data_IF_996765245954
#
_entry.id   IF_996765245954
#
_cell.length_a   1.000
_cell.length_b   1.000
_cell.length_c   1.000
_cell.angle_alpha   90.00
_cell.angle_beta   90.00
_cell.angle_gamma   90.00
#
_symmetry.space_group_name_H-M   'P 1'
#
loop_
_entity.id
_entity.type
_entity.pdbx_description
1 polymer ?
#
# COMPACT_ATOMS: atom_id res chain seq x y z
N UNK A 1 18.78 1.78 13.26
CA UNK A 1 18.04 2.76 13.71
C UNK A 1 17.13 1.70 14.70
N UNK A 2 17.16 1.90 16.10
CA UNK A 2 16.04 1.24 16.70
C UNK A 2 14.53 1.46 16.31
N UNK A 3 13.47 0.67 16.49
CA UNK A 3 12.61 0.81 15.53
C UNK A 3 11.59 1.31 16.17
N UNK A 4 11.05 2.37 16.15
CA UNK A 4 9.80 3.56 16.92
C UNK A 4 8.61 1.93 17.61
N UNK A 5 8.41 1.79 18.82
CA UNK A 5 7.65 1.42 19.49
C UNK A 5 6.06 1.74 18.63
N UNK A 6 5.30 0.84 17.79
CA UNK A 6 4.10 0.71 17.54
C UNK A 6 2.98 0.67 18.46
N UNK A 7 1.97 1.43 18.10
CA UNK A 7 0.98 1.23 19.34
C UNK A 7 -0.73 1.38 18.72
N UNK A 8 -1.47 0.95 19.48
CA UNK A 8 -2.50 0.64 18.64
C UNK A 8 -2.75 1.74 18.85
N UNK A 9 -4.11 1.95 16.99
CA UNK A 9 -4.29 3.09 17.21
C UNK A 9 -3.79 4.22 16.59
N UNK A 10 -1.74 3.80 16.11
CA UNK A 10 -1.24 4.91 15.52
C UNK A 10 -1.75 4.87 14.04
N UNK A 11 -2.02 6.12 13.29
CA UNK A 11 -2.08 5.92 11.99
C UNK A 11 -1.27 7.02 11.28
N UNK A 12 -0.89 6.21 10.01
CA UNK A 12 0.10 6.79 9.28
C UNK A 12 -0.41 7.02 7.80
N UNK A 13 -0.27 7.82 7.16
CA UNK A 13 -1.02 8.05 5.81
C UNK A 13 0.06 8.58 4.89
N UNK A 14 -0.13 8.16 3.67
CA UNK A 14 0.33 8.61 2.60
C UNK A 14 -0.28 8.57 0.98
N UNK A 15 0.18 9.49 0.53
CA UNK A 15 -1.10 9.98 -0.61
C UNK A 15 0.48 9.80 -2.33
N UNK A 16 -0.54 9.72 -3.23
CA UNK A 16 0.40 9.21 -4.69
C UNK A 16 -0.72 9.52 -5.50
N UNK A 17 -0.24 10.31 -6.96
CA UNK A 17 -0.49 10.29 -7.75
C UNK A 17 -0.10 9.41 -8.98
N UNK A 18 -0.25 8.55 -9.68
CA UNK A 18 0.34 7.63 -10.52
C UNK A 18 0.09 8.11 -11.91
N UNK A 19 1.28 7.77 -12.27
CA UNK A 19 1.69 8.22 -13.80
C UNK A 19 2.18 7.18 -14.50
N UNK A 20 1.99 7.51 -16.36
CA UNK A 20 1.88 6.82 -17.01
C UNK A 20 3.40 6.19 -16.74
N UNK A 21 4.14 6.28 -17.08
CA UNK A 21 5.79 5.90 -16.32
C UNK A 21 5.81 5.03 -15.38
N UNK A 22 5.03 5.06 -13.98
CA UNK A 22 4.68 4.39 -12.76
C UNK A 22 3.84 3.08 -13.40
N UNK A 23 2.91 2.81 -14.30
CA UNK A 23 2.34 1.94 -14.68
C UNK A 23 2.93 1.09 -15.57
N UNK A 24 3.68 1.76 -16.56
CA UNK A 24 4.85 1.16 -17.42
C UNK A 24 5.99 0.28 -17.03
N UNK A 25 6.63 1.24 -15.79
CA UNK A 25 7.41 0.44 -15.27
C UNK A 25 7.14 -0.80 -14.27
N UNK A 26 5.63 -0.42 -13.27
CA UNK A 26 5.51 -1.76 -12.68
C UNK A 26 5.13 -2.87 -14.15
N UNK A 27 4.32 -2.81 -15.13
CA UNK A 27 4.02 -3.82 -16.20
C UNK A 27 4.96 -4.42 -16.49
N UNK A 28 6.44 -3.88 -16.40
CA UNK A 28 7.64 -4.36 -16.91
C UNK A 28 8.12 -5.32 -15.65
N UNK A 29 8.27 -4.92 -14.42
CA UNK A 29 8.70 -5.71 -13.31
C UNK A 29 7.26 -6.85 -13.31
N UNK A 30 6.10 -6.71 -13.15
CA UNK A 30 5.23 -7.56 -12.61
C UNK A 30 5.15 -8.41 -13.98
N UNK A 31 5.33 -8.20 -15.52
CA UNK A 31 4.76 -9.00 -16.90
C UNK A 31 3.06 -8.58 -16.70
N UNK A 32 2.60 -8.05 -15.88
CA UNK A 32 1.15 -7.99 -15.89
C UNK A 32 0.92 -6.52 -17.09
N UNK A 33 0.90 -6.84 -18.58
CA UNK A 33 0.66 -5.88 -19.52
C UNK A 33 -0.41 -6.16 -20.29
N UNK A 34 -1.52 -6.04 -19.48
CA UNK A 34 -3.01 -6.32 -20.18
C UNK A 34 -3.11 -4.84 -20.78
N UNK A 35 -3.82 -5.06 -22.17
CA UNK A 35 -4.64 -3.41 -22.96
C UNK A 35 -5.04 -2.36 -21.42
N UNK A 36 -5.67 -2.79 -20.93
CA UNK A 36 -6.37 -1.66 -19.63
C UNK A 36 -5.22 -1.08 -19.25
N UNK A 37 -3.73 -1.84 -19.52
CA UNK A 37 -2.26 -1.22 -18.51
C UNK A 37 -1.60 -0.34 -19.45
N UNK A 38 -1.85 -0.61 -20.86
CA UNK A 38 -0.89 -0.68 -21.43
C UNK A 38 -1.49 0.50 -22.82
N UNK A 39 -2.98 0.51 -23.31
CA UNK A 39 -3.48 0.97 -23.98
C UNK A 39 -4.78 2.55 -23.41
N UNK A 40 -4.20 3.58 -23.55
CA UNK A 40 -4.98 4.70 -22.81
C UNK A 40 -6.02 4.62 -23.49
N UNK A 41 -7.22 4.75 -22.00
CA UNK A 41 -8.76 5.15 -22.33
C UNK A 41 -9.10 6.15 -23.26
N UNK A 42 -10.81 6.85 -23.65
CA UNK A 42 -10.75 7.61 -24.17
C UNK A 42 -10.32 9.30 -23.78
N UNK A 43 -10.14 8.91 -22.08
CA UNK A 43 -9.73 10.18 -21.92
C UNK A 43 -8.36 10.43 -21.42
N UNK A 44 -7.38 9.65 -22.02
CA UNK A 44 -5.99 9.44 -22.06
C UNK A 44 -5.14 8.96 -20.81
N UNK A 45 -5.99 7.94 -20.25
CA UNK A 45 -5.84 7.12 -18.61
C UNK A 45 -5.50 5.99 -18.89
N UNK A 46 -4.65 5.87 -18.28
CA UNK A 46 -4.21 3.90 -18.08
C UNK A 46 -5.30 3.55 -17.10
N UNK A 47 -5.66 2.41 -16.98
CA UNK A 47 -5.58 1.52 -15.22
C UNK A 47 -4.54 1.18 -14.62
N UNK A 48 -4.45 1.80 -13.23
CA UNK A 48 -3.13 1.48 -12.34
C UNK A 48 -3.47 -0.29 -12.13
N UNK A 49 -2.32 -0.91 -12.36
CA UNK A 49 -2.72 -2.06 -11.81
C UNK A 49 -2.41 -1.98 -10.01
N UNK A 50 -3.80 -3.40 -9.64
CA UNK A 50 -3.93 -3.18 -8.45
C UNK A 50 -2.50 -3.30 -7.20
N UNK A 51 -1.89 -4.33 -7.61
CA UNK A 51 -0.20 -4.17 -6.57
C UNK A 51 0.22 -3.23 -6.78
N UNK A 52 0.17 -2.09 -8.16
CA UNK A 52 0.75 -0.88 -7.87
C UNK A 52 0.34 0.17 -7.15
N UNK A 53 -1.41 -0.20 -6.97
CA UNK A 53 -1.61 0.64 -5.71
C UNK A 53 -1.26 -0.04 -4.55
N UNK A 54 -1.19 -1.04 -4.31
CA UNK A 54 -0.73 -1.77 -3.16
C UNK A 54 1.06 -1.32 -2.68
N UNK A 55 1.80 -0.33 -3.90
CA UNK A 55 2.62 0.05 -2.94
C UNK A 55 2.61 0.87 -2.29
N UNK A 56 1.83 1.93 -1.91
CA UNK A 56 1.11 3.03 -0.91
C UNK A 56 1.17 1.67 0.55
N UNK A 57 0.91 0.92 0.86
CA UNK A 57 0.99 0.74 2.38
C UNK A 57 2.17 0.18 2.15
N UNK A 58 2.63 -0.67 1.41
CA UNK A 58 4.28 -1.01 1.35
C UNK A 58 5.12 0.05 2.13
N UNK A 59 4.87 1.36 1.06
CA UNK A 59 5.81 2.46 1.96
C UNK A 59 5.99 2.91 2.97
N UNK A 60 4.63 2.88 3.91
CA UNK A 60 4.44 2.77 5.20
C UNK A 60 4.75 1.73 5.81
N UNK A 61 5.13 0.57 4.98
CA UNK A 61 5.52 -0.82 5.86
C UNK A 61 7.07 -0.85 5.85
N UNK A 62 7.78 -0.05 4.74
CA UNK A 62 9.08 -0.23 4.64
C UNK A 62 9.51 0.66 5.79
N UNK A 63 8.66 2.10 5.84
CA UNK A 63 9.52 3.23 6.84
C UNK A 63 9.00 2.74 7.98
N UNK A 64 7.99 2.09 8.51
CA UNK A 64 8.32 1.46 9.89
C UNK A 64 8.88 -0.13 10.41
N UNK A 65 9.79 -0.33 9.02
CA UNK A 65 10.57 -1.42 9.35
C UNK A 65 9.89 -2.80 8.99
N UNK A 66 8.31 -2.91 9.26
CA UNK A 66 7.39 -4.24 8.84
C UNK A 66 8.03 -5.04 7.71
N UNK A 67 7.99 -6.01 8.09
CA UNK A 67 8.25 -7.69 7.90
C UNK A 67 7.04 -8.33 7.42
N UNK A 68 6.24 -7.90 6.51
CA UNK A 68 5.08 -8.75 6.35
C UNK A 68 4.48 -10.26 6.28
N UNK A 69 4.06 -10.70 7.22
CA UNK A 69 4.00 -12.06 7.24
C UNK A 69 2.68 -12.98 5.77
N UNK A 70 1.64 -11.77 6.29
CA UNK A 70 0.25 -11.91 5.86
C UNK A 70 -0.58 -10.66 5.37
N UNK A 71 -0.35 -10.99 4.13
CA UNK A 71 -1.50 -9.45 3.29
C UNK A 71 -2.91 -10.12 2.71
N UNK A 72 -3.85 -9.37 2.62
CA UNK A 72 -4.90 -9.34 2.10
C UNK A 72 -5.53 -8.22 1.50
N UNK A 73 -5.85 -7.92 0.07
CA UNK A 73 -6.44 -6.70 -0.94
C UNK A 73 -7.86 -7.38 -0.99
N UNK A 74 -8.27 -6.39 -0.73
CA UNK A 74 -9.45 -6.22 -1.78
C UNK A 74 -9.79 -5.20 -2.78
N UNK A 75 -9.93 -5.51 -3.85
CA UNK A 75 -9.74 -3.74 -5.27
C UNK A 75 -11.31 -3.49 -5.14
N UNK A 76 -11.60 -2.81 -4.64
CA UNK A 76 -13.24 -2.35 -4.64
C UNK A 76 -13.34 -1.38 -6.17
N UNK A 77 -12.46 -0.55 -6.38
CA UNK A 77 -12.89 0.10 -7.61
C UNK A 77 -11.96 0.35 -8.40
N UNK A 78 -11.13 0.84 -9.80
CA UNK A 78 -10.43 1.08 -10.39
C UNK A 78 -9.57 2.56 -10.20
N UNK A 79 -8.33 2.52 -10.45
CA UNK A 79 -7.68 3.81 -10.39
C UNK A 79 -7.15 3.74 -11.65
N UNK A 80 -7.00 4.90 -11.70
CA UNK A 80 -6.37 5.78 -13.44
C UNK A 80 -5.53 6.39 -13.03
N UNK A 81 -4.49 6.38 -14.17
CA UNK A 81 -3.26 7.81 -14.13
C UNK A 81 -4.04 9.07 -14.18
N UNK A 82 -3.18 10.15 -13.12
CA UNK A 82 -3.76 11.74 -12.62
C UNK A 82 -5.06 11.16 -11.61
N UNK A 83 -5.33 10.36 -11.27
CA UNK A 83 -5.94 10.12 -9.90
C UNK A 83 -5.00 10.11 -8.68
N UNK A 84 -5.17 10.75 -7.66
CA UNK A 84 -4.76 10.74 -6.10
C UNK A 84 -5.07 10.28 -5.20
N UNK A 85 -4.50 9.20 -4.62
CA UNK A 85 -4.89 7.89 -4.27
C UNK A 85 -4.05 8.57 -2.37
N UNK A 86 -5.20 8.35 -1.71
CA UNK A 86 -4.57 8.42 -0.47
C UNK A 86 -4.55 7.27 0.76
N UNK A 87 -3.42 7.22 1.07
CA UNK A 87 -3.67 5.54 1.67
C UNK A 87 -3.30 5.78 2.99
N UNK A 88 -3.82 5.33 4.12
CA UNK A 88 -4.21 5.21 5.53
C UNK A 88 -4.02 4.06 6.13
N UNK A 89 -3.23 3.69 6.67
CA UNK A 89 -2.49 2.44 7.51
C UNK A 89 -2.86 2.81 8.77
N UNK A 90 -3.73 1.56 9.27
CA UNK A 90 -3.98 1.99 11.55
C UNK A 90 -3.59 0.67 11.90
N UNK A 91 -2.29 0.70 13.47
CA UNK A 91 -2.32 -0.53 13.54
C UNK A 91 -3.25 -0.58 14.54
N UNK A 92 -3.96 -1.98 14.29
CA UNK A 92 -5.27 -2.59 15.10
C UNK A 92 -4.69 -2.94 16.53
N UNK A 93 -3.46 -3.49 16.10
CA UNK A 93 -3.19 -4.62 17.48
C UNK A 93 -1.60 -4.40 17.70
N UNK A 94 -0.75 -4.53 18.33
CA UNK A 94 0.56 -4.86 18.34
C UNK A 94 0.92 -5.81 20.14
N UNK A 95 1.74 -6.67 19.94
CA UNK A 95 2.35 -7.58 21.07
C UNK A 95 3.33 -7.53 21.40
N UNK A 96 4.30 -7.23 22.41
CA UNK A 96 5.28 -6.88 22.31
C UNK A 96 6.18 -8.23 22.82
N UNK A 97 7.39 -8.75 22.22
CA UNK A 97 7.96 -9.76 22.66
C UNK A 97 9.60 -9.10 22.49
N UNK A 98 10.17 -10.24 22.97
CA UNK A 98 11.82 -9.85 23.86
C UNK A 98 12.09 -9.68 22.62
N UNK A 99 12.28 -10.17 21.68
CA UNK A 99 12.86 -9.66 20.36
C UNK A 99 12.35 -8.40 19.22
N UNK A 100 11.11 -8.59 19.30
CA UNK A 100 10.55 -8.18 18.23
C UNK A 100 9.03 -7.31 18.63
N UNK A 101 8.14 -6.50 17.98
CA UNK A 101 6.74 -6.47 17.89
C UNK A 101 6.21 -7.01 17.03
N UNK A 102 4.76 -7.93 17.54
CA UNK A 102 3.92 -8.52 16.06
C UNK A 102 3.07 -7.67 16.18
N UNK A 103 2.66 -7.12 14.98
CA UNK A 103 2.13 -6.18 14.72
C UNK A 103 0.42 -6.45 13.56
N UNK A 104 -0.40 -6.11 13.73
CA UNK A 104 -1.74 -6.39 12.97
C UNK A 104 -2.15 -4.97 12.13
N UNK A 105 -2.10 -4.88 11.02
CA UNK A 105 -2.17 -3.26 10.38
C UNK A 105 -3.86 -3.34 9.74
N UNK A 106 -4.76 -2.64 9.39
CA UNK A 106 -5.84 -2.71 8.79
C UNK A 106 -5.74 -0.93 7.82
N UNK A 107 -5.73 -1.56 6.49
CA UNK A 107 -5.44 -0.33 5.35
C UNK A 107 -6.51 0.00 4.55
N UNK A 108 -6.87 1.71 4.61
CA UNK A 108 -7.98 1.95 3.13
C UNK A 108 -7.06 3.43 2.40
N UNK A 109 -7.57 2.84 0.76
CA UNK A 109 -7.17 3.59 0.43
C UNK A 109 -8.29 4.30 -0.21
N UNK A 110 -8.42 5.92 -0.35
CA UNK A 110 -9.07 6.35 -0.96
C UNK A 110 -9.40 7.51 -2.20
N UNK A 111 -9.61 7.66 -3.56
CA UNK A 111 -9.50 8.50 -4.46
C UNK A 111 -10.11 9.95 -3.38
N UNK A 112 -9.84 11.10 -4.60
CA UNK A 112 -10.49 12.77 -4.32
C UNK A 112 -11.81 12.51 -4.00
N UNK A 113 -12.40 11.69 -4.22
CA UNK A 113 -13.97 11.74 -4.39
C UNK A 113 -13.88 11.18 -2.79
N UNK A 114 -13.29 10.54 -1.88
CA UNK A 114 -13.15 9.89 -0.69
C UNK A 114 -13.90 8.51 -1.00
N UNK A 115 -13.85 8.11 -2.36
CA UNK A 115 -14.42 6.75 -2.76
C UNK A 115 -13.20 5.85 -2.40
N UNK A 116 -13.64 4.62 -1.04
CA UNK A 116 -12.87 3.63 -0.88
C UNK A 116 -12.05 2.90 -2.31
N UNK A 117 -11.26 2.70 -2.56
CA UNK A 117 -10.57 2.20 -3.71
C UNK A 117 -10.04 0.12 -3.93
N UNK A 118 -9.37 0.74 -2.58
CA UNK A 118 -8.52 -0.73 -2.09
C UNK A 118 -8.83 -0.34 -0.34
N UNK A 119 -9.39 -1.76 0.04
CA UNK A 119 -8.90 -2.65 1.64
C UNK A 119 -7.69 -3.11 1.34
N UNK A 120 -7.32 -3.55 2.80
CA UNK A 120 -6.31 -4.14 2.88
C UNK A 120 -5.96 -4.60 4.52
N UNK A 121 -5.17 -5.40 4.60
CA UNK A 121 -4.99 -5.93 6.44
C UNK A 121 -3.88 -6.92 5.93
N UNK A 122 -2.43 -6.17 6.99
CA UNK A 122 -1.29 -7.54 6.99
C UNK A 122 -1.28 -7.20 8.39
N UNK A 123 -0.47 -8.46 8.27
CA UNK A 123 0.38 -8.59 9.88
C UNK A 123 1.88 -8.80 9.15
N UNK A 124 2.72 -8.66 10.42
CA UNK A 124 4.07 -8.86 10.45
C UNK A 124 5.36 -8.81 11.90
N UNK A 125 6.16 -8.44 11.59
CA UNK A 125 6.46 -8.46 12.69
C UNK A 125 7.59 -6.82 12.36
N UNK A 126 8.00 -6.23 13.51
CA UNK A 126 8.83 -5.08 13.55
C UNK A 126 9.95 -5.61 14.78
N UNK A 127 11.75 -5.80 13.68
CA UNK A 127 12.66 -6.81 14.92
C UNK A 127 12.97 -5.36 15.90
N UNK A 128 13.40 -5.32 17.05
CA UNK A 128 14.02 -4.48 17.87
C UNK A 128 15.31 -4.47 17.67
N UNK A 129 16.22 -5.37 16.67
CA UNK A 129 17.34 -4.72 16.60
C UNK A 129 17.46 -4.26 15.38
N UNK A 130 18.14 -3.79 14.68
CA UNK A 130 18.44 -3.26 13.51
C UNK A 130 19.17 -4.63 12.74
N UNK A 131 18.36 -4.26 11.71
CA UNK A 131 19.11 -5.08 9.92
C UNK A 131 20.38 -4.19 9.73
#
# INVERSE_FOLDING_TARGET
MPATEPEEGDVHTVERTFTHEDVECFGEVSGDRQAIHTEPDDEGRLMVQGLLTATLPTAIGGDLGVLARTMEYEFREPVYTGETITCEVTVTTTTERDDRYEITCAVDCRNEDGTTVMRSGFEGVIWKDEW
#
